data_IF_426578382946
#
_entry.id   IF_426578382946
#
_cell.length_a   1.000
_cell.length_b   1.000
_cell.length_c   1.000
_cell.angle_alpha   90.00
_cell.angle_beta   90.00
_cell.angle_gamma   90.00
#
_symmetry.space_group_name_H-M   'P 1'
#
loop_
_entity.id
_entity.type
_entity.pdbx_description
1 polymer ?
#
# COMPACT_ATOMS: atom_id res chain seq x y z
N UNK A 1 -13.45 -4.49 -1.16
CA UNK A 1 -12.82 -4.73 -2.43
C UNK A 1 -11.35 -4.23 -1.63
N UNK A 2 -11.08 -3.10 -0.94
CA UNK A 2 -10.21 -2.35 -0.83
C UNK A 2 -9.11 -3.54 0.19
N UNK A 3 -10.30 -3.93 1.55
CA UNK A 3 -9.16 -5.06 2.30
C UNK A 3 -9.03 -6.25 1.81
N UNK A 4 -9.62 -6.66 0.55
CA UNK A 4 -9.15 -7.80 -0.46
C UNK A 4 -7.74 -7.42 -1.13
N UNK A 5 -7.51 -6.57 -1.77
CA UNK A 5 -6.32 -6.40 -1.98
C UNK A 5 -5.15 -6.12 -1.18
N UNK A 6 -5.55 -5.28 0.06
CA UNK A 6 -5.07 -4.88 0.94
C UNK A 6 -4.33 -6.45 1.34
N UNK A 7 -4.70 -7.15 2.13
CA UNK A 7 -4.34 -8.74 2.24
C UNK A 7 -3.85 -9.32 1.54
N UNK A 8 -3.96 -9.00 0.01
CA UNK A 8 -3.74 -9.50 -0.50
C UNK A 8 -2.05 -9.12 -0.98
N UNK A 9 -1.98 -7.90 -0.65
CA UNK A 9 -0.60 -7.19 -0.90
C UNK A 9 -0.17 -7.42 0.26
N UNK A 10 -0.24 -8.01 1.68
CA UNK A 10 0.53 -8.25 2.78
C UNK A 10 0.80 -10.08 2.34
N UNK A 11 0.16 -10.59 1.61
CA UNK A 11 0.70 -11.97 1.21
C UNK A 11 1.38 -11.87 0.57
N UNK A 12 1.59 -11.22 -0.74
CA UNK A 12 2.70 -11.05 -1.71
C UNK A 12 4.03 -10.77 -1.11
N UNK A 13 3.76 -9.72 -0.34
CA UNK A 13 5.18 -8.60 0.33
C UNK A 13 5.72 -8.88 1.63
N UNK A 14 4.58 -9.50 2.09
CA UNK A 14 5.16 -9.49 3.30
C UNK A 14 5.31 -11.34 3.96
N UNK A 15 5.04 -12.42 3.35
CA UNK A 15 5.29 -13.71 3.46
C UNK A 15 6.42 -14.33 4.06
N UNK A 16 6.24 -14.76 4.61
CA UNK A 16 7.91 -15.58 5.21
C UNK A 16 9.08 -15.84 4.96
N UNK A 17 9.32 -15.73 3.49
CA UNK A 17 10.14 -15.55 2.64
C UNK A 17 10.34 -14.24 2.03
N UNK A 18 9.57 -13.46 1.83
CA UNK A 18 9.65 -11.96 1.70
C UNK A 18 11.02 -11.21 2.01
N UNK A 19 11.53 -10.48 1.06
CA UNK A 19 12.49 -9.17 1.39
C UNK A 19 11.96 -8.24 2.41
N UNK A 20 10.64 -7.90 2.38
CA UNK A 20 10.13 -7.18 2.98
C UNK A 20 8.95 -7.25 4.62
N UNK A 21 9.37 -8.97 4.57
CA UNK A 21 8.87 -9.16 6.12
C UNK A 21 9.30 -8.57 7.55
N UNK A 22 10.38 -8.56 7.46
CA UNK A 22 10.95 -7.62 8.95
C UNK A 22 10.89 -6.40 8.50
N UNK A 23 10.47 -5.68 7.83
CA UNK A 23 9.69 -4.21 8.00
C UNK A 23 9.22 -3.91 9.11
N UNK A 24 9.51 -2.69 9.70
CA UNK A 24 8.47 -2.21 10.67
C UNK A 24 7.15 -2.29 9.93
N UNK A 25 6.01 -2.53 10.89
CA UNK A 25 4.66 -2.57 10.48
C UNK A 25 4.12 -1.69 9.93
N UNK A 26 4.30 -0.13 10.47
CA UNK A 26 3.87 0.79 9.91
C UNK A 26 4.20 1.21 8.37
N UNK A 27 5.17 0.52 7.86
CA UNK A 27 5.91 0.43 6.13
C UNK A 27 5.02 -0.77 5.74
N UNK A 28 5.26 -1.90 6.40
CA UNK A 28 3.86 -3.43 5.97
C UNK A 28 2.67 -2.53 5.29
N UNK A 29 2.07 -1.81 6.74
CA UNK A 29 0.58 -0.93 5.95
C UNK A 29 0.61 -0.26 4.52
N UNK A 30 1.39 0.53 5.12
CA UNK A 30 1.72 1.47 3.88
C UNK A 30 1.96 1.27 2.88
N UNK A 31 2.84 -0.23 2.37
CA UNK A 31 2.70 -0.69 1.22
C UNK A 31 1.56 -1.25 0.65
N UNK A 32 0.71 -2.10 1.83
CA UNK A 32 -0.49 -3.02 1.03
C UNK A 32 -1.29 -1.79 0.92
N UNK A 33 -1.24 -1.12 1.59
CA UNK A 33 -2.63 0.36 1.58
C UNK A 33 -2.26 0.88 -0.14
N UNK A 34 -0.63 1.58 -0.41
CA UNK A 34 -0.59 2.02 -1.63
C UNK A 34 -0.77 1.10 -2.92
N UNK A 35 -0.40 -0.58 -2.47
CA UNK A 35 -0.66 -1.62 -3.61
C UNK A 35 -2.56 -1.84 -3.89
N UNK A 36 -3.00 -1.51 -2.83
CA UNK A 36 -4.53 -1.81 -3.07
C UNK A 36 -5.40 -0.71 -3.60
N UNK A 37 -4.80 0.73 -3.36
CA UNK A 37 -4.99 2.04 -3.94
C UNK A 37 -4.77 1.55 -5.56
N UNK A 38 -3.60 1.23 -5.91
CA UNK A 38 -3.46 1.72 -7.73
C UNK A 38 -3.66 -0.13 -8.11
N UNK A 39 -4.06 -0.33 -7.48
CA UNK A 39 -4.59 -1.77 -7.90
C UNK A 39 -6.43 -1.56 -8.31
N UNK A 40 -6.34 -0.96 -7.53
CA UNK A 40 -8.20 -0.39 -7.57
C UNK A 40 -8.68 0.57 -8.48
N UNK A 41 -7.29 1.64 -8.71
CA UNK A 41 -7.34 2.43 -9.96
C UNK A 41 -7.69 2.09 -11.06
N UNK A 42 -6.42 0.97 -11.23
CA UNK A 42 -6.64 0.49 -12.53
C UNK A 42 -7.29 -0.41 -13.18
N UNK A 43 -8.27 -1.17 -12.02
CA UNK A 43 -9.33 -1.99 -12.37
C UNK A 43 -10.84 -1.01 -12.26
N UNK A 44 -10.47 -0.24 -12.79
CA UNK A 44 -11.93 0.74 -12.78
C UNK A 44 -12.44 1.03 -11.47
N UNK A 45 -12.20 0.88 -10.79
CA UNK A 45 -13.44 0.92 -9.61
C UNK A 45 -13.40 2.31 -9.25
N UNK A 46 -14.27 3.29 -9.52
CA UNK A 46 -14.62 4.23 -8.64
C UNK A 46 -13.96 4.47 -7.09
N UNK A 47 -12.52 4.99 -7.25
CA UNK A 47 -11.80 5.39 -5.97
C UNK A 47 -12.28 6.50 -5.23
N UNK A 48 -13.01 7.88 -6.37
CA UNK A 48 -13.27 8.65 -5.40
C UNK A 48 -13.65 8.94 -3.97
N UNK A 49 -14.01 7.65 -2.96
CA UNK A 49 -13.62 7.69 -1.65
C UNK A 49 -12.54 7.63 -0.99
N UNK A 50 -11.28 7.31 -1.61
CA UNK A 50 -10.13 6.84 -1.34
C UNK A 50 -9.50 8.50 -1.41
N UNK A 51 -9.43 9.51 -0.59
CA UNK A 51 -8.75 10.67 -0.72
C UNK A 51 -6.65 10.32 -0.71
N UNK A 52 -6.06 11.11 -1.16
CA UNK A 52 -4.54 11.37 -0.93
C UNK A 52 -4.41 11.55 0.85
N UNK A 53 -5.71 12.09 1.33
CA UNK A 53 -5.76 12.06 2.98
C UNK A 53 -5.67 10.73 3.51
N UNK A 54 -5.69 9.76 3.50
CA UNK A 54 -5.79 8.48 3.66
C UNK A 54 -4.60 7.72 3.81
N UNK A 55 -3.56 7.95 2.58
CA UNK A 55 -2.36 8.13 2.70
C UNK A 55 -1.97 8.54 3.20
N UNK A 56 -1.78 10.00 3.43
CA UNK A 56 -1.25 10.89 4.32
C UNK A 56 -1.58 10.92 5.91
N UNK A 57 -2.82 10.04 6.09
CA UNK A 57 -3.01 9.83 7.25
C UNK A 57 -1.22 8.69 7.85
N UNK A 58 -0.88 7.85 7.38
CA UNK A 58 0.28 6.72 7.61
C UNK A 58 1.65 7.46 7.57
N UNK A 59 1.43 7.82 6.00
CA UNK A 59 3.03 8.75 6.00
C UNK A 59 3.16 9.79 6.06
N UNK A 60 3.18 10.03 7.57
CA UNK A 60 3.68 11.43 8.17
C UNK A 60 4.57 12.54 7.57
N UNK A 61 5.09 11.89 6.32
CA UNK A 61 6.40 12.33 5.68
C UNK A 61 5.78 11.81 4.36
N UNK A 62 6.35 12.91 3.33
CA UNK A 62 6.60 12.80 1.66
C UNK A 62 7.57 11.93 0.92
N UNK A 63 8.33 11.80 1.95
CA UNK A 63 9.58 11.04 1.46
C UNK A 63 9.68 9.85 1.19
N UNK A 64 8.69 9.41 2.62
CA UNK A 64 7.93 7.83 2.92
C UNK A 64 7.01 7.56 1.57
N UNK A 65 6.15 8.88 1.12
CA UNK A 65 5.16 8.36 0.25
C UNK A 65 5.82 8.09 -0.92
N UNK A 66 7.03 9.05 -1.93
CA UNK A 66 8.13 8.35 -2.85
C UNK A 66 8.71 7.70 -2.60
N UNK A 67 9.52 7.20 -1.58
CA UNK A 67 9.74 5.75 -1.51
C UNK A 67 9.24 4.21 -1.59
N UNK A 68 7.99 4.70 -1.01
CA UNK A 68 7.01 3.07 -1.18
C UNK A 68 6.15 3.11 -2.67
N UNK A 69 6.33 4.36 -3.19
CA UNK A 69 5.88 4.36 -5.04
C UNK A 69 6.81 4.06 -5.71
N UNK A 70 8.02 3.89 -5.61
CA UNK A 70 9.18 3.35 -7.00
C UNK A 70 9.34 2.21 -5.79
N UNK A 71 9.21 1.19 -5.89
CA UNK A 71 9.33 0.07 -5.28
C UNK A 71 8.10 -0.85 -5.95
N UNK A 72 7.13 0.10 -6.27
CA UNK A 72 5.92 -0.51 -7.05
C UNK A 72 6.05 -1.01 -8.73
N UNK A 73 7.18 -0.37 -9.08
CA UNK A 73 7.08 -0.66 -10.89
C UNK A 73 7.68 -1.77 -10.68
#
# INVERSE_FOLDING_TARGET
MKTLYHEYAHSQLHGLKSAFKDRPRAYQETQAEAVAYVAMQNIGVDTSNYSLGYVATWAKDKAVIHSALSEIQ
#
